data_IF_213041091869
#
_entry.id   IF_213041091869
#
_cell.length_a   1.000
_cell.length_b   1.000
_cell.length_c   1.000
_cell.angle_alpha   90.00
_cell.angle_beta   90.00
_cell.angle_gamma   90.00
#
_symmetry.space_group_name_H-M   'P 1'
#
loop_
_entity.id
_entity.type
_entity.pdbx_description
1 polymer ?
#
# COMPACT_ATOMS: atom_id res chain seq x y z
N UNK A 1 -39.86 42.45 -37.24
CA UNK A 1 -41.35 41.72 -38.37
C UNK A 1 -40.61 41.27 -39.08
N UNK A 2 -40.46 39.78 -39.20
CA UNK A 2 -39.80 39.01 -40.32
C UNK A 2 -40.49 39.06 -42.21
N UNK A 3 -39.67 38.58 -42.64
CA UNK A 3 -40.00 38.15 -44.06
C UNK A 3 -38.79 38.03 -44.88
N UNK A 4 -38.07 36.72 -45.40
CA UNK A 4 -38.45 35.73 -45.59
C UNK A 4 -38.56 34.99 -46.94
N UNK A 5 -37.71 34.39 -47.75
CA UNK A 5 -37.21 33.52 -48.75
C UNK A 5 -37.82 34.24 -50.51
N UNK A 6 -37.11 33.49 -50.94
CA UNK A 6 -37.26 32.39 -52.34
C UNK A 6 -36.31 32.15 -52.83
N UNK A 7 -35.56 30.80 -52.87
CA UNK A 7 -35.93 29.75 -53.69
C UNK A 7 -35.24 29.52 -55.55
N UNK A 8 -34.44 29.07 -55.68
CA UNK A 8 -33.81 28.13 -56.52
C UNK A 8 -32.66 27.37 -56.73
N UNK A 9 -31.96 25.93 -56.79
CA UNK A 9 -32.81 25.40 -57.32
C UNK A 9 -31.44 25.03 -58.81
N UNK A 10 -30.01 23.96 -58.75
CA UNK A 10 -29.68 23.29 -59.39
C UNK A 10 -28.71 21.84 -58.62
N UNK A 11 -29.01 20.93 -59.52
CA UNK A 11 -27.82 19.85 -59.47
C UNK A 11 -27.12 19.57 -58.95
N UNK A 12 -26.46 18.36 -58.13
CA UNK A 12 -26.67 17.38 -58.35
C UNK A 12 -24.70 17.06 -59.57
N UNK A 13 -23.79 16.53 -58.50
CA UNK A 13 -23.13 15.57 -59.11
C UNK A 13 -22.61 14.69 -57.82
N UNK A 14 -22.91 13.69 -57.67
CA UNK A 14 -21.94 11.87 -56.83
C UNK A 14 -20.68 11.79 -57.20
N UNK A 15 -19.16 11.90 -56.73
CA UNK A 15 -18.70 10.98 -57.12
C UNK A 15 -18.07 10.50 -55.52
N UNK A 16 -18.30 9.51 -55.21
CA UNK A 16 -17.77 8.41 -54.09
C UNK A 16 -16.16 8.39 -54.36
N UNK A 17 -15.56 9.29 -53.95
CA UNK A 17 -13.76 9.01 -53.82
C UNK A 17 -13.93 8.08 -52.17
N UNK A 18 -14.18 6.37 -52.39
CA UNK A 18 -13.24 5.83 -51.15
C UNK A 18 -11.73 6.39 -51.16
N UNK A 19 -11.43 7.22 -50.08
CA UNK A 19 -10.35 7.06 -50.06
C UNK A 19 -9.80 5.92 -49.08
N UNK A 20 -9.08 5.10 -49.90
CA UNK A 20 -8.86 3.98 -49.15
C UNK A 20 -7.58 3.77 -48.23
N UNK A 21 -7.88 3.97 -46.57
CA UNK A 21 -6.71 3.60 -45.63
C UNK A 21 -6.13 2.60 -46.32
N UNK A 22 -4.62 2.81 -46.67
CA UNK A 22 -3.61 2.05 -46.63
C UNK A 22 -2.70 1.46 -45.13
N UNK A 23 -3.12 0.29 -44.55
CA UNK A 23 -3.20 -0.42 -43.32
C UNK A 23 -1.42 -0.94 -44.08
N UNK A 24 -0.49 -0.03 -43.32
CA UNK A 24 0.99 -0.77 -43.11
C UNK A 24 0.83 -2.18 -42.23
N UNK A 25 1.43 -3.15 -43.12
CA UNK A 25 1.92 -4.51 -42.93
C UNK A 25 2.38 -4.30 -41.77
N UNK A 26 1.73 -5.35 -41.23
CA UNK A 26 2.66 -5.78 -39.28
C UNK A 26 3.61 -6.43 -39.80
N UNK A 27 5.04 -5.85 -38.95
CA UNK A 27 6.01 -5.90 -38.78
C UNK A 27 6.21 -7.44 -38.44
N UNK A 28 6.60 -8.61 -38.62
CA UNK A 28 7.06 -9.65 -38.66
C UNK A 28 8.15 -10.09 -36.51
N UNK A 29 7.10 -11.07 -36.06
CA UNK A 29 7.45 -11.08 -34.57
C UNK A 29 9.26 -10.71 -34.64
N UNK A 30 9.34 -10.04 -34.14
CA UNK A 30 10.91 -10.25 -33.57
C UNK A 30 11.19 -11.34 -32.56
N UNK A 31 11.83 -12.38 -32.76
CA UNK A 31 12.01 -13.33 -31.64
C UNK A 31 13.11 -12.78 -30.89
N UNK A 32 12.70 -12.32 -29.71
CA UNK A 32 13.33 -12.41 -28.09
C UNK A 32 14.17 -13.37 -27.98
N UNK A 33 15.41 -13.02 -28.33
CA UNK A 33 16.63 -13.85 -27.74
C UNK A 33 16.34 -13.80 -26.08
N UNK A 34 16.01 -15.05 -25.47
CA UNK A 34 15.65 -15.07 -23.88
C UNK A 34 17.30 -14.98 -23.22
N UNK A 35 17.12 -13.48 -21.92
CA UNK A 35 18.40 -13.25 -21.75
C UNK A 35 18.19 -14.48 -20.86
N UNK A 36 19.62 -15.20 -20.51
CA UNK A 36 19.84 -15.80 -19.52
C UNK A 36 19.41 -15.68 -18.53
N UNK A 37 19.20 -16.16 -17.31
CA UNK A 37 18.55 -16.47 -16.32
C UNK A 37 20.05 -16.06 -15.59
N UNK A 38 20.16 -15.20 -14.67
CA UNK A 38 20.98 -15.12 -13.65
C UNK A 38 21.31 -16.20 -12.66
N UNK A 39 22.48 -16.48 -12.24
CA UNK A 39 22.66 -17.46 -10.80
C UNK A 39 21.75 -17.38 -9.91
N UNK A 40 20.69 -18.50 -9.85
CA UNK A 40 20.35 -18.99 -8.56
C UNK A 40 21.17 -18.89 -7.26
N UNK A 41 20.86 -18.05 -6.81
CA UNK A 41 21.96 -18.21 -5.09
C UNK A 41 20.49 -19.11 -4.32
N UNK A 42 20.57 -20.36 -4.63
CA UNK A 42 20.11 -21.49 -3.70
C UNK A 42 20.05 -21.54 -2.70
N UNK A 43 19.16 -20.70 -1.77
CA UNK A 43 18.87 -20.86 -0.16
C UNK A 43 18.83 -21.65 -0.02
N UNK A 44 19.13 -22.93 0.13
CA UNK A 44 18.16 -24.16 0.77
C UNK A 44 17.90 -23.56 1.98
N UNK A 45 16.63 -23.61 1.71
CA UNK A 45 15.47 -23.84 2.99
C UNK A 45 15.16 -25.20 3.07
N UNK A 46 16.14 -26.06 4.21
CA UNK A 46 16.13 -27.20 4.22
C UNK A 46 14.09 -27.47 4.60
N UNK A 47 13.55 -28.09 4.08
CA UNK A 47 12.32 -28.95 4.23
C UNK A 47 12.73 -29.73 5.53
N UNK A 48 12.06 -29.51 6.90
CA UNK A 48 11.89 -30.60 7.68
C UNK A 48 10.31 -30.63 7.80
N UNK A 49 9.89 -31.49 7.37
CA UNK A 49 8.51 -32.67 8.27
C UNK A 49 7.21 -32.03 7.79
N UNK A 50 6.86 -32.64 6.87
CA UNK A 50 5.44 -33.53 7.14
C UNK A 50 4.90 -33.97 7.80
N UNK A 51 3.70 -33.38 8.52
CA UNK A 51 2.57 -34.11 9.50
C UNK A 51 1.55 -32.92 9.60
N UNK A 52 0.10 -32.79 8.67
CA UNK A 52 -1.03 -32.72 9.10
C UNK A 52 -1.74 -31.57 10.64
N UNK A 53 -1.64 -30.72 10.44
CA UNK A 53 -2.09 -29.34 10.68
C UNK A 53 -1.77 -28.18 10.22
N UNK A 54 -2.34 -27.30 9.79
CA UNK A 54 -1.38 -26.34 9.11
C UNK A 54 -1.43 -25.07 10.51
N UNK A 55 -0.58 -25.30 11.61
CA UNK A 55 -0.81 -24.48 12.50
C UNK A 55 0.09 -23.37 12.39
N UNK A 56 -0.12 -22.59 11.88
CA UNK A 56 0.15 -21.41 11.52
C UNK A 56 0.83 -20.46 12.34
N UNK A 57 2.58 -20.31 12.19
CA UNK A 57 3.04 -20.00 13.63
C UNK A 57 3.07 -18.64 13.71
N UNK A 58 2.62 -19.03 15.13
CA UNK A 58 2.56 -17.29 16.00
C UNK A 58 3.67 -17.04 16.05
N UNK A 59 4.15 -15.53 15.75
CA UNK A 59 4.77 -14.90 16.04
C UNK A 59 5.67 -14.44 17.98
N UNK A 60 6.82 -14.34 18.45
CA UNK A 60 6.78 -14.11 19.72
C UNK A 60 6.96 -12.37 20.04
N UNK A 61 6.07 -11.70 20.75
CA UNK A 61 6.67 -10.23 20.64
C UNK A 61 8.33 -9.89 21.01
N UNK A 62 8.92 -10.31 21.02
CA UNK A 62 10.45 -10.35 20.48
C UNK A 62 10.92 -10.70 19.18
N UNK A 63 10.18 -11.48 18.88
CA UNK A 63 10.35 -10.98 17.18
C UNK A 63 9.82 -10.00 16.45
N UNK A 64 8.41 -9.83 16.93
CA UNK A 64 7.61 -8.32 16.77
C UNK A 64 8.53 -7.19 16.76
N UNK A 65 9.59 -6.63 18.17
CA UNK A 65 10.00 -6.21 18.79
C UNK A 65 11.55 -5.95 17.54
N UNK A 66 11.87 -6.40 16.92
CA UNK A 66 13.19 -6.79 16.18
C UNK A 66 12.69 -6.99 15.09
N UNK A 67 12.04 -6.41 14.72
CA UNK A 67 11.44 -5.81 12.53
C UNK A 67 12.01 -5.15 12.21
N UNK A 68 12.75 -5.52 10.98
CA UNK A 68 13.56 -4.54 10.01
C UNK A 68 12.38 -4.92 8.76
N UNK A 69 12.78 -3.38 8.26
CA UNK A 69 12.27 -3.76 6.44
C UNK A 69 13.19 -3.07 5.91
N UNK A 70 13.45 -4.08 4.93
CA UNK A 70 13.61 -3.81 3.52
C UNK A 70 13.74 -2.48 2.69
N UNK A 71 14.19 -1.76 2.89
CA UNK A 71 14.61 -0.27 1.97
C UNK A 71 15.65 -0.02 0.99
N UNK A 72 16.15 -1.34 0.77
CA UNK A 72 17.42 -1.42 0.53
C UNK A 72 17.17 -0.89 -1.42
N UNK A 73 15.89 -1.49 -1.67
CA UNK A 73 15.44 -1.02 -3.18
C UNK A 73 14.82 0.56 -3.46
N UNK A 74 14.76 1.09 -2.42
CA UNK A 74 15.28 2.76 -2.46
C UNK A 74 16.05 3.69 -1.95
N UNK A 75 17.29 3.19 -2.69
CA UNK A 75 18.49 4.31 -2.10
C UNK A 75 18.20 5.91 -1.20
N UNK A 76 17.50 6.31 -2.42
CA UNK A 76 17.64 7.67 -2.71
C UNK A 76 15.78 8.13 -1.91
N UNK A 77 15.19 7.57 -1.16
CA UNK A 77 13.84 8.08 -1.04
C UNK A 77 13.80 8.84 0.46
N UNK A 78 13.44 9.59 0.95
CA UNK A 78 13.81 9.88 2.36
C UNK A 78 12.42 9.77 3.13
N UNK A 79 11.31 9.66 2.15
CA UNK A 79 10.09 9.57 3.35
C UNK A 79 9.49 7.85 3.35
N UNK A 80 8.56 7.55 4.09
CA UNK A 80 8.23 6.22 3.50
C UNK A 80 6.72 6.38 4.09
N UNK A 81 5.73 6.07 3.23
CA UNK A 81 4.08 5.46 3.94
C UNK A 81 4.18 4.53 4.51
N UNK A 82 3.75 4.26 5.87
CA UNK A 82 3.37 2.90 6.21
C UNK A 82 1.63 2.92 6.61
N UNK A 83 1.16 1.96 5.73
CA UNK A 83 0.16 1.41 5.68
C UNK A 83 -0.63 0.68 6.34
N UNK A 84 -1.15 0.36 7.43
CA UNK A 84 -1.20 -0.87 8.23
C UNK A 84 -2.74 -0.91 8.45
N UNK A 85 -3.16 -1.87 7.85
CA UNK A 85 -4.52 -2.58 7.94
C UNK A 85 -4.63 -3.73 9.36
N UNK A 86 -5.48 -3.21 10.26
CA UNK A 86 -5.66 -4.38 11.70
C UNK A 86 -7.58 -4.13 11.65
N UNK A 87 -7.56 -4.97 13.02
CA UNK A 87 -9.15 -5.08 13.54
C UNK A 87 -9.53 -3.29 14.20
N UNK A 88 -10.58 -3.65 13.91
CA UNK A 88 -11.27 -1.77 14.60
C UNK A 88 -11.05 -1.71 16.08
N UNK A 89 -10.91 -2.56 16.59
CA UNK A 89 -11.10 -2.52 18.23
C UNK A 89 -9.53 -2.30 18.57
N UNK A 90 -8.30 -2.17 17.99
CA UNK A 90 -7.42 -2.17 18.52
C UNK A 90 -7.03 -0.54 17.53
N UNK A 91 -7.63 -0.01 16.85
CA UNK A 91 -7.42 1.49 17.05
C UNK A 91 -7.21 2.45 17.71
N UNK A 92 -7.73 2.81 18.56
CA UNK A 92 -7.67 3.79 19.73
C UNK A 92 -6.52 3.52 20.66
N UNK A 93 -6.03 1.70 20.87
CA UNK A 93 -4.85 1.32 21.56
C UNK A 93 -3.18 1.48 20.67
N UNK A 94 -3.27 1.85 19.08
CA UNK A 94 -2.65 1.91 18.46
C UNK A 94 -2.40 3.55 18.36
N UNK A 95 -3.17 4.12 18.47
CA UNK A 95 -2.97 5.44 18.42
C UNK A 95 -2.47 5.97 20.06
N UNK A 96 -2.63 5.68 20.86
CA UNK A 96 -2.27 6.04 22.09
C UNK A 96 -0.65 5.67 22.31
N UNK A 97 -0.38 4.22 21.95
CA UNK A 97 1.33 4.10 21.42
C UNK A 97 1.39 5.10 20.59
N UNK A 98 1.52 5.52 19.49
CA UNK A 98 1.98 6.33 18.46
C UNK A 98 2.11 7.89 19.22
N UNK A 99 1.07 7.65 19.21
CA UNK A 99 1.33 8.86 20.55
C UNK A 99 2.17 9.18 21.46
N UNK A 100 2.32 8.31 22.38
CA UNK A 100 3.50 7.93 23.39
C UNK A 100 5.23 8.25 22.97
N UNK A 101 5.61 7.94 21.58
CA UNK A 101 6.27 7.89 20.96
C UNK A 101 6.42 9.07 19.90
N UNK A 102 5.59 10.15 20.06
CA UNK A 102 5.70 11.18 19.48
C UNK A 102 5.32 11.14 17.90
N UNK A 103 4.54 10.15 17.48
CA UNK A 103 3.61 10.12 16.40
C UNK A 103 2.67 10.68 16.42
N UNK A 104 2.45 11.72 15.61
CA UNK A 104 1.03 12.33 15.58
C UNK A 104 0.61 12.84 14.45
N UNK A 105 1.22 12.82 13.11
CA UNK A 105 0.67 12.83 12.13
C UNK A 105 -0.25 11.56 11.43
N UNK A 106 -1.07 10.62 11.60
CA UNK A 106 -1.96 9.75 11.08
C UNK A 106 -3.15 10.45 10.19
N UNK A 107 -3.27 9.00 9.22
CA UNK A 107 -4.73 9.61 8.72
C UNK A 107 -5.37 8.14 8.71
N UNK A 108 -6.55 7.70 9.25
CA UNK A 108 -7.75 6.63 9.42
C UNK A 108 -8.36 6.47 8.18
N UNK A 109 -8.86 5.19 7.72
CA UNK A 109 -9.70 4.68 7.13
C UNK A 109 -10.30 3.60 7.11
N UNK A 110 -11.83 3.90 7.74
CA UNK A 110 -12.25 2.42 7.75
C UNK A 110 -12.60 1.43 5.81
N UNK A 111 -12.22 0.01 5.99
CA UNK A 111 -11.74 -0.22 5.09
C UNK A 111 -12.39 -1.34 4.93
N UNK A 112 -12.92 -2.38 4.11
CA UNK A 112 -13.43 -3.97 4.30
C UNK A 112 -12.41 -4.75 3.36
N UNK A 113 -11.78 -5.76 3.53
CA UNK A 113 -11.13 -6.81 3.15
C UNK A 113 -11.26 -8.39 3.46
N UNK A 114 -10.37 -9.07 2.68
CA UNK A 114 -10.19 -10.43 2.61
C UNK A 114 -9.19 -10.98 2.81
N UNK A 115 -8.30 -11.50 3.52
CA UNK A 115 -7.17 -12.56 4.53
C UNK A 115 -7.66 -13.68 3.79
N UNK A 116 -8.07 -14.39 3.03
CA UNK A 116 -8.08 -15.95 2.33
C UNK A 116 -6.18 -16.41 2.59
N UNK A 117 -6.13 -16.64 3.57
CA UNK A 117 -5.00 -18.25 3.73
C UNK A 117 -5.77 -19.14 3.88
N UNK A 118 -5.70 -19.75 2.65
CA UNK A 118 -5.86 -21.44 2.39
C UNK A 118 -7.33 -21.94 3.17
N UNK A 119 -8.25 -21.66 3.04
CA UNK A 119 -9.54 -21.53 2.93
C UNK A 119 -10.11 -21.75 4.72
N UNK A 120 -8.99 -21.02 5.69
CA UNK A 120 -9.21 -21.00 6.56
C UNK A 120 -10.26 -19.14 6.70
N UNK A 121 -11.41 -19.59 7.75
CA UNK A 121 -12.79 -19.14 8.17
C UNK A 121 -12.47 -18.40 8.71
N UNK A 122 -11.81 -16.45 8.99
CA UNK A 122 -11.49 -15.79 9.70
C UNK A 122 -13.40 -16.03 10.51
N UNK A 123 -13.18 -15.96 11.98
CA UNK A 123 -14.46 -15.79 12.84
C UNK A 123 -14.57 -14.19 12.98
N UNK A 124 -15.43 -13.18 13.08
CA UNK A 124 -15.24 -12.33 13.23
C UNK A 124 -17.05 -12.46 13.69
N UNK A 125 -17.25 -11.93 15.27
CA UNK A 125 -18.94 -11.54 15.61
C UNK A 125 -19.04 -12.93 16.25
N UNK A 126 -18.74 -14.06 15.83
CA UNK A 126 -19.00 -15.32 15.96
C UNK A 126 -19.70 -16.26 14.44
N UNK A 127 -19.69 -15.37 13.83
CA UNK A 127 -20.31 -15.79 12.13
C UNK A 127 -18.98 -16.45 11.37
N UNK A 128 -18.77 -17.56 10.45
CA UNK A 128 -17.71 -18.12 10.03
C UNK A 128 -17.75 -17.42 8.46
N UNK A 129 -16.72 -16.56 8.17
CA UNK A 129 -16.51 -15.69 6.81
C UNK A 129 -16.02 -16.49 6.11
N UNK A 130 -17.28 -16.69 4.59
CA UNK A 130 -16.29 -17.40 3.46
C UNK A 130 -15.23 -16.41 2.23
N UNK A 131 -14.87 -17.05 1.46
CA UNK A 131 -14.17 -16.37 0.53
C UNK A 131 -14.79 -15.17 -0.15
N UNK A 132 -15.87 -15.17 0.20
CA UNK A 132 -16.66 -13.46 -0.98
C UNK A 132 -17.36 -12.46 0.11
N UNK A 133 -16.89 -12.77 1.58
CA UNK A 133 -17.37 -11.69 3.04
C UNK A 133 -15.92 -11.07 3.24
N UNK A 134 -16.51 -9.49 3.04
CA UNK A 134 -15.85 -8.47 3.45
C UNK A 134 -15.76 -8.42 5.31
N UNK A 135 -14.65 -8.47 5.53
CA UNK A 135 -14.42 -8.28 6.84
C UNK A 135 -14.27 -6.85 7.18
N UNK A 136 -14.36 -5.99 8.30
CA UNK A 136 -14.30 -4.80 8.72
C UNK A 136 -12.87 -4.71 9.48
N UNK A 137 -12.24 -4.17 8.74
CA UNK A 137 -10.95 -3.57 9.22
C UNK A 137 -10.89 -1.81 9.45
N UNK A 138 -9.89 -1.48 10.13
CA UNK A 138 -9.18 0.23 10.22
C UNK A 138 -7.65 0.15 9.53
N UNK A 139 -8.06 1.08 8.12
CA UNK A 139 -6.33 1.22 7.67
C UNK A 139 -5.89 2.84 8.37
N UNK A 140 -4.53 2.56 8.81
CA UNK A 140 -4.08 3.48 9.00
C UNK A 140 -2.79 3.92 8.49
N UNK A 141 -2.94 4.96 7.85
CA UNK A 141 -1.34 5.48 6.46
C UNK A 141 -0.65 6.87 8.25
N UNK A 142 0.70 6.68 8.09
CA UNK A 142 1.57 7.41 8.32
C UNK A 142 2.82 7.44 7.75
N UNK A 143 3.11 8.99 7.44
CA UNK A 143 4.22 9.22 6.99
C UNK A 143 5.10 9.56 7.77
N UNK A 144 6.23 9.28 7.62
CA UNK A 144 7.67 9.39 8.12
C UNK A 144 9.23 9.16 7.19
N UNK A 145 10.06 9.98 8.34
CA UNK A 145 11.67 9.84 8.06
C UNK A 145 12.03 8.55 7.57
N UNK A 146 12.58 7.85 6.78
CA UNK A 146 13.39 6.79 6.75
C UNK A 146 14.12 6.67 7.60
N UNK A 147 14.66 6.85 8.62
CA UNK A 147 15.12 6.32 9.90
C UNK A 147 14.11 6.03 10.83
N UNK A 148 12.90 6.52 10.98
CA UNK A 148 11.65 5.84 12.26
C UNK A 148 10.43 4.78 11.56
N UNK A 149 11.11 4.69 10.56
CA UNK A 149 10.46 3.29 9.42
C UNK A 149 10.10 1.73 10.23
N UNK A 150 11.34 1.44 10.83
CA UNK A 150 11.39 0.44 11.36
C UNK A 150 11.28 0.69 13.18
N UNK A 151 11.03 1.46 13.67
CA UNK A 151 10.38 2.00 14.77
C UNK A 151 8.93 2.17 14.66
N UNK A 152 8.66 2.91 13.67
CA UNK A 152 6.92 2.81 13.26
C UNK A 152 6.52 1.48 13.47
N UNK A 153 6.72 1.06 12.54
CA UNK A 153 6.52 -0.71 12.06
C UNK A 153 6.40 -1.57 12.88
N UNK A 154 7.40 -1.59 14.54
CA UNK A 154 7.38 -2.17 15.47
C UNK A 154 6.13 -2.33 16.82
N UNK A 155 5.87 -0.93 16.70
CA UNK A 155 5.00 0.21 17.41
C UNK A 155 3.77 -0.47 17.12
N UNK A 156 3.48 -0.45 15.57
CA UNK A 156 1.83 -0.72 15.45
C UNK A 156 2.14 -2.20 15.14
N UNK A 157 3.14 -3.05 15.25
CA UNK A 157 3.07 -4.42 14.96
C UNK A 157 2.47 -5.28 16.86
N UNK A 158 3.45 -4.32 17.22
CA UNK A 158 3.13 -4.94 18.76
C UNK A 158 1.91 -4.53 19.51
N UNK A 159 1.12 -3.54 18.97
CA UNK A 159 -0.43 -2.87 19.34
C UNK A 159 -1.21 -3.55 18.82
N UNK A 160 -1.12 -3.80 17.60
CA UNK A 160 -2.34 -4.50 16.66
C UNK A 160 -2.27 -5.95 17.26
N UNK A 161 -1.07 -6.92 17.93
CA UNK A 161 -0.69 -8.12 17.81
C UNK A 161 -2.29 -8.97 18.65
N UNK A 162 -2.83 -9.91 18.70
CA UNK A 162 -3.39 -10.61 19.78
C UNK A 162 -2.95 -12.03 19.50
N UNK A 163 -2.12 -12.53 18.23
CA UNK A 163 -1.92 -13.86 17.99
C UNK A 163 -2.65 -14.68 17.16
N UNK A 164 -3.86 -14.04 16.74
CA UNK A 164 -5.14 -14.70 16.18
C UNK A 164 -5.34 -14.30 14.14
N UNK A 165 -5.51 -15.17 13.57
CA UNK A 165 -5.52 -15.19 12.00
C UNK A 165 -6.90 -13.65 11.88
N UNK A 166 -6.12 -12.75 11.07
CA UNK A 166 -6.72 -11.47 10.83
C UNK A 166 -6.57 -10.31 11.17
N UNK A 167 -5.18 -10.43 12.21
CA UNK A 167 -4.47 -9.23 13.18
C UNK A 167 -4.25 -8.39 12.24
N UNK A 168 -3.66 -8.21 10.77
CA UNK A 168 -3.40 -7.34 10.07
C UNK A 168 -2.21 -7.22 9.14
N UNK A 169 -2.33 -6.52 8.40
CA UNK A 169 -1.08 -6.87 7.34
C UNK A 169 0.05 -5.08 7.49
N UNK A 170 0.93 -4.96 7.23
CA UNK A 170 1.56 -3.87 7.39
C UNK A 170 2.01 -3.28 5.74
N UNK A 171 2.25 -2.59 5.70
CA UNK A 171 2.17 -1.88 4.12
C UNK A 171 3.50 -0.99 4.07
N UNK A 172 4.97 -0.73 3.58
CA UNK A 172 5.72 0.15 3.17
C UNK A 172 5.80 0.97 1.81
N UNK A 173 5.45 1.87 1.93
CA UNK A 173 5.38 2.83 0.17
C UNK A 173 6.37 3.81 0.35
N UNK A 174 6.78 4.08 -0.80
CA UNK A 174 8.12 5.31 -1.10
C UNK A 174 6.84 6.51 -1.04
N UNK A 175 7.77 7.35 -0.45
CA UNK A 175 6.98 9.00 -0.37
C UNK A 175 8.10 9.87 -1.19
N UNK A 176 7.76 10.42 -2.13
CA UNK A 176 8.47 11.20 -2.80
C UNK A 176 8.46 12.56 -2.41
N UNK A 177 7.27 13.77 -1.64
CA UNK A 177 7.21 15.24 -1.41
C UNK A 177 6.39 14.76 0.24
N UNK A 178 6.70 16.08 0.49
CA UNK A 178 5.77 16.08 1.55
C UNK A 178 5.57 17.77 1.78
N UNK A 179 4.29 18.06 1.70
CA UNK A 179 4.23 19.70 1.61
C UNK A 179 2.96 19.87 2.84
N UNK A 180 3.19 20.66 3.26
CA UNK A 180 2.37 21.44 4.48
C UNK A 180 1.77 22.98 3.83
N UNK A 181 0.03 22.21 3.56
CA UNK A 181 -0.84 23.64 3.09
C UNK A 181 -0.66 24.81 3.66
N UNK A 182 -0.69 24.58 5.04
CA UNK A 182 -0.98 25.79 6.00
C UNK A 182 0.75 27.17 5.78
N UNK A 183 1.66 26.49 5.54
CA UNK A 183 3.16 27.26 5.32
C UNK A 183 3.98 27.34 4.36
N UNK A 184 3.30 26.16 3.74
CA UNK A 184 4.23 25.84 2.06
C UNK A 184 5.31 25.39 2.16
N UNK A 185 5.78 24.98 3.46
CA UNK A 185 6.77 24.12 3.92
C UNK A 185 6.73 22.69 2.76
N UNK A 186 8.11 22.51 2.74
CA UNK A 186 8.13 20.97 1.88
C UNK A 186 9.29 20.44 2.55
N UNK A 187 9.42 18.88 2.14
CA UNK A 187 10.47 17.89 2.68
C UNK A 187 10.44 17.87 3.83
N UNK A 188 11.27 17.86 4.86
CA UNK A 188 11.78 17.74 6.48
C UNK A 188 10.84 18.51 7.06
N UNK A 189 10.65 20.16 6.69
CA UNK A 189 10.23 21.11 7.59
C UNK A 189 8.55 20.62 7.63
N UNK A 190 7.97 20.25 6.51
CA UNK A 190 6.80 19.81 6.10
C UNK A 190 6.54 18.64 6.66
N UNK A 191 7.46 17.54 7.26
CA UNK A 191 7.26 16.17 8.11
C UNK A 191 7.18 15.98 9.31
N UNK A 192 8.63 16.95 9.92
CA UNK A 192 8.65 17.49 11.30
C UNK A 192 7.65 18.08 12.00
N UNK A 193 6.98 17.47 12.74
CA UNK A 193 6.16 17.54 13.94
C UNK A 193 6.86 18.44 15.27
N UNK A 194 6.12 19.55 15.76
CA UNK A 194 6.84 20.14 16.86
C UNK A 194 6.37 19.09 17.96
N UNK A 195 7.22 19.00 18.80
CA UNK A 195 6.72 17.91 20.57
C UNK A 195 6.87 16.56 19.59
N UNK A 196 7.18 16.15 18.47
CA UNK A 196 7.51 14.59 17.93
C UNK A 196 8.93 13.98 18.17
N UNK A 197 8.44 12.52 17.68
CA UNK A 197 9.69 11.65 17.83
C UNK A 197 11.33 12.40 18.46
N UNK A 198 11.53 13.03 17.21
CA UNK A 198 12.85 13.78 16.74
C UNK A 198 13.23 14.96 18.14
N UNK A 199 11.96 15.32 18.35
CA UNK A 199 12.35 16.49 19.54
C UNK A 199 12.56 16.01 20.77
N UNK A 200 11.64 14.66 21.33
CA UNK A 200 11.80 14.13 22.01
C UNK A 200 12.89 13.34 22.68
N UNK A 201 13.84 12.70 21.84
CA UNK A 201 15.46 12.53 21.45
C UNK A 201 16.13 13.31 21.45
N UNK A 202 16.21 14.91 20.96
CA UNK A 202 17.11 15.47 21.25
C UNK A 202 17.06 15.84 22.72
N UNK A 203 15.56 15.97 23.40
CA UNK A 203 15.57 16.32 24.67
C UNK A 203 16.39 15.28 25.97
N UNK A 204 16.22 14.18 25.63
CA UNK A 204 16.79 13.21 25.98
C UNK A 204 18.72 13.12 26.29
N UNK A 205 18.55 13.89 25.35
CA UNK A 205 20.18 13.74 25.30
C UNK A 205 21.25 14.90 25.98
#
# INVERSE_FOLDING_TARGET
MALASRTASSAVVSRSARSGVVVPARPAAARCQAARPARRSSVAVRASDENGSSSVRRATYKELESIQCDLSAFPGVKFFRIEAIFRPWRLPFVIDTLSKYGIRGLTNTPVKGVGVQGGSRERYAGTEFGPSNLVDKEKVDIVVSRAQVDAVVRLVAASAYTGEIGDGKIFVHPVAEVVRIRTAETGLEAEKMEGGMEDMMKRKK
#
